data_IF_121826835526
#
_entry.id   IF_121826835526
#
_cell.length_a   1.000
_cell.length_b   1.000
_cell.length_c   1.000
_cell.angle_alpha   90.00
_cell.angle_beta   90.00
_cell.angle_gamma   90.00
#
_symmetry.space_group_name_H-M   'P 1'
#
loop_
_entity.id
_entity.type
_entity.pdbx_description
1 polymer ?
#
# COMPACT_ATOMS: atom_id res chain seq x y z
N UNK A 1 -3.24 -7.95 -8.42
CA UNK A 1 -3.51 -6.51 -7.27
C UNK A 1 -1.92 -6.56 -6.84
N UNK A 2 -1.55 -5.67 -6.51
CA UNK A 2 -0.08 -5.13 -6.31
C UNK A 2 0.34 -4.20 -5.15
N UNK A 3 0.92 -4.61 -4.02
CA UNK A 3 1.52 -4.38 -2.76
C UNK A 3 2.81 -3.05 -3.46
N UNK A 4 3.04 -1.88 -3.01
CA UNK A 4 4.64 -1.66 -2.47
C UNK A 4 4.84 -0.50 -2.29
N UNK A 5 5.91 -0.56 -1.80
CA UNK A 5 6.52 0.84 -0.79
C UNK A 5 7.27 0.61 -0.93
N UNK A 6 8.48 1.99 -0.02
CA UNK A 6 9.47 1.94 -0.27
C UNK A 6 10.47 1.02 1.29
N UNK A 7 11.57 0.43 1.31
CA UNK A 7 12.15 0.43 2.64
C UNK A 7 13.09 0.34 2.58
N UNK A 8 14.32 0.06 3.65
CA UNK A 8 15.69 -0.41 3.33
C UNK A 8 16.05 -2.12 3.07
N UNK A 9 17.15 -2.43 2.09
CA UNK A 9 16.38 -3.88 1.81
C UNK A 9 16.89 -4.93 3.02
N UNK A 10 17.62 -4.67 3.19
CA UNK A 10 17.66 -5.50 4.44
C UNK A 10 16.47 -6.09 5.76
N UNK A 11 15.68 -5.00 5.51
CA UNK A 11 14.14 -5.53 6.17
C UNK A 11 13.03 -6.25 5.17
N UNK A 12 13.25 -6.57 3.97
CA UNK A 12 12.52 -7.13 2.95
C UNK A 12 12.30 -8.45 3.59
N UNK A 13 12.86 -9.40 3.68
CA UNK A 13 12.85 -10.66 4.92
C UNK A 13 11.69 -10.83 5.86
N UNK A 14 11.61 -9.74 6.69
CA UNK A 14 10.52 -9.43 7.77
C UNK A 14 9.32 -8.96 6.97
N UNK A 15 9.32 -8.12 5.89
CA UNK A 15 7.88 -7.62 5.21
C UNK A 15 7.42 -9.02 4.49
N UNK A 16 8.32 -9.84 3.82
CA UNK A 16 8.09 -11.02 2.97
C UNK A 16 7.33 -12.25 3.72
N UNK A 17 7.76 -12.33 5.21
CA UNK A 17 7.23 -12.97 6.34
C UNK A 17 5.93 -12.57 6.49
N UNK A 18 5.44 -11.13 6.64
CA UNK A 18 4.61 -10.90 7.07
C UNK A 18 3.34 -11.33 6.18
N UNK A 19 3.72 -10.54 5.11
CA UNK A 19 3.00 -10.67 3.67
C UNK A 19 2.29 -11.89 3.42
N UNK A 20 3.44 -13.07 3.52
CA UNK A 20 3.10 -14.70 3.13
C UNK A 20 2.43 -14.75 4.41
N UNK A 21 2.34 -14.49 5.71
CA UNK A 21 1.09 -15.32 6.75
C UNK A 21 -0.33 -14.39 6.31
N UNK A 22 -0.43 -13.59 6.25
CA UNK A 22 -1.56 -12.85 5.40
C UNK A 22 -2.08 -13.45 3.93
N UNK A 23 -1.25 -13.52 3.30
CA UNK A 23 -1.39 -14.62 2.28
C UNK A 23 -1.91 -15.98 2.78
N UNK A 24 -1.40 -16.93 3.89
CA UNK A 24 -1.97 -18.03 4.44
C UNK A 24 -3.15 -17.97 4.61
N UNK A 25 -3.16 -16.88 5.59
CA UNK A 25 -5.01 -16.62 6.57
C UNK A 25 -5.73 -16.38 5.55
N UNK A 26 -5.63 -16.03 4.60
CA UNK A 26 -7.11 -15.68 3.22
C UNK A 26 -6.85 -17.25 2.40
N UNK A 27 -5.66 -17.79 2.66
CA UNK A 27 -5.90 -19.05 1.31
C UNK A 27 -5.02 -19.29 0.30
N UNK A 28 -4.63 -17.71 0.06
CA UNK A 28 -3.87 -17.69 -0.82
C UNK A 28 -2.67 -18.59 -1.20
N UNK A 29 -2.55 -19.00 -2.24
CA UNK A 29 -1.03 -20.08 -1.90
C UNK A 29 0.47 -19.02 -1.61
N UNK A 30 1.15 -19.80 -1.19
CA UNK A 30 1.58 -18.33 -0.69
C UNK A 30 3.33 -18.78 -1.95
N UNK A 31 2.99 -19.83 -2.20
CA UNK A 31 4.24 -20.21 -3.37
C UNK A 31 3.63 -19.60 -5.03
N UNK A 32 2.48 -18.71 -4.94
CA UNK A 32 2.13 -17.86 -6.25
C UNK A 32 2.23 -16.32 -5.79
N UNK A 33 2.34 -15.68 -4.67
CA UNK A 33 2.58 -14.59 -4.23
C UNK A 33 3.88 -14.35 -5.15
N UNK A 34 4.15 -13.04 -5.77
CA UNK A 34 5.01 -12.70 -6.58
C UNK A 34 6.00 -11.32 -5.66
N UNK A 35 6.63 -11.59 -5.57
CA UNK A 35 7.92 -10.80 -5.10
C UNK A 35 8.58 -10.12 -6.09
N UNK A 36 8.82 -8.78 -6.10
CA UNK A 36 10.06 -7.95 -6.77
C UNK A 36 10.34 -6.57 -6.05
N UNK A 37 11.65 -7.05 -6.22
CA UNK A 37 12.78 -6.28 -5.37
C UNK A 37 13.58 -5.42 -6.30
N UNK A 38 13.22 -3.98 -6.27
CA UNK A 38 13.91 -2.75 -6.73
C UNK A 38 15.49 -1.89 -6.08
N UNK A 39 16.20 -1.83 -5.98
CA UNK A 39 17.24 -0.86 -5.14
C UNK A 39 17.31 0.53 -5.71
N UNK A 40 17.14 1.06 -5.05
CA UNK A 40 17.12 2.46 -5.50
C UNK A 40 18.03 3.50 -4.47
N UNK A 41 18.25 4.56 -4.91
CA UNK A 41 19.80 5.34 -4.17
C UNK A 41 20.87 4.70 -3.79
N UNK A 42 21.08 4.14 -4.61
CA UNK A 42 22.98 3.33 -4.71
C UNK A 42 22.61 2.24 -3.49
N UNK A 43 21.50 1.70 -3.22
CA UNK A 43 20.84 0.23 -2.55
C UNK A 43 20.96 0.58 -1.08
N UNK A 44 20.69 2.37 -0.89
CA UNK A 44 20.51 2.27 0.79
C UNK A 44 19.10 2.23 0.58
N UNK A 45 17.98 2.12 -0.21
CA UNK A 45 16.86 1.68 -0.05
C UNK A 45 16.17 0.45 -1.47
N UNK A 46 15.13 0.33 -1.18
CA UNK A 46 14.28 -0.62 -2.08
C UNK A 46 12.83 -0.15 -2.28
N UNK A 47 12.24 -0.53 -3.55
CA UNK A 47 11.24 -0.33 -3.52
C UNK A 47 10.49 -2.20 -3.76
N UNK A 48 9.89 -2.48 -2.91
CA UNK A 48 9.67 -3.46 -2.54
C UNK A 48 8.06 -3.62 -3.13
N UNK A 49 7.56 -4.87 -3.56
CA UNK A 49 6.15 -4.97 -4.26
C UNK A 49 6.22 -6.67 -3.84
N UNK A 50 5.13 -6.90 -3.26
CA UNK A 50 4.10 -8.05 -3.42
C UNK A 50 2.54 -7.95 -4.22
N UNK A 51 2.34 -9.12 -5.29
CA UNK A 51 1.69 -9.55 -5.64
C UNK A 51 0.90 -10.69 -5.79
N UNK A 52 -1.02 -10.06 -5.80
CA UNK A 52 -1.18 -11.74 -6.02
C UNK A 52 -2.65 -11.96 -7.27
N UNK A 53 -2.06 -12.80 -7.73
CA UNK A 53 -2.70 -12.60 -9.09
C UNK A 53 -4.55 -13.06 -8.51
N UNK A 54 -5.46 -13.15 -9.58
CA UNK A 54 -6.59 -13.45 -8.94
C UNK A 54 -7.30 -13.38 -10.54
N UNK A 55 -8.64 -13.86 -10.76
CA UNK A 55 -9.49 -13.48 -11.74
C UNK A 55 -10.14 -12.51 -11.27
N UNK A 56 -10.17 -11.45 -12.16
CA UNK A 56 -11.15 -9.96 -11.94
C UNK A 56 -12.79 -10.14 -12.50
N UNK A 57 -12.64 -11.13 -12.82
CA UNK A 57 -14.59 -11.42 -13.27
C UNK A 57 -14.64 -12.42 -12.26
N UNK A 58 -14.34 -13.19 -11.33
CA UNK A 58 -14.69 -13.50 -10.10
C UNK A 58 -14.81 -12.72 -9.47
N UNK A 59 -16.02 -12.72 -8.16
CA UNK A 59 -16.58 -11.45 -7.71
C UNK A 59 -15.87 -12.16 -6.46
N UNK A 60 -16.13 -13.33 -5.81
CA UNK A 60 -15.29 -14.10 -4.52
C UNK A 60 -14.00 -14.03 -4.42
N UNK A 61 -12.87 -13.96 -5.48
CA UNK A 61 -11.62 -14.01 -5.72
C UNK A 61 -11.34 -12.51 -5.22
N UNK A 62 -11.77 -11.85 -6.06
CA UNK A 62 -11.79 -10.06 -6.03
C UNK A 62 -12.08 -9.48 -4.54
N UNK A 63 -13.45 -10.10 -4.07
CA UNK A 63 -13.37 -9.61 -2.59
C UNK A 63 -12.52 -10.00 -1.53
N UNK A 64 -12.31 -11.45 -1.80
CA UNK A 64 -11.27 -12.01 -0.91
C UNK A 64 -9.73 -11.28 -1.26
N UNK A 65 -9.43 -11.03 -2.22
CA UNK A 65 -8.06 -10.22 -2.18
C UNK A 65 -8.02 -8.78 -2.13
N UNK A 66 -9.25 -8.15 -2.46
CA UNK A 66 -9.41 -6.72 -1.59
C UNK A 66 -9.12 -6.76 0.18
N UNK A 67 -9.78 -8.18 0.52
CA UNK A 67 -9.48 -8.23 2.14
C UNK A 67 -7.79 -8.55 2.52
N UNK A 68 -7.48 -9.72 1.72
CA UNK A 68 -6.17 -9.44 2.30
C UNK A 68 -5.21 -8.73 1.94
N UNK A 69 -5.27 -7.42 0.37
CA UNK A 69 -4.50 -6.42 0.30
C UNK A 69 -4.63 -5.73 1.68
N UNK A 70 -5.95 -5.40 2.14
CA UNK A 70 -6.24 -4.24 3.24
C UNK A 70 -5.74 -4.56 4.51
N UNK A 71 -5.43 -5.76 5.07
CA UNK A 71 -4.87 -6.33 5.80
C UNK A 71 -3.39 -6.40 5.67
N UNK A 72 -2.89 -6.76 5.12
CA UNK A 72 -1.43 -7.27 4.57
C UNK A 72 -0.88 -5.29 4.70
N UNK A 73 -1.62 -4.31 3.96
CA UNK A 73 -1.08 -3.19 4.00
C UNK A 73 -1.21 -2.72 5.13
N UNK A 74 -2.17 -2.79 6.32
CA UNK A 74 -1.82 -2.41 7.29
C UNK A 74 -0.83 -3.01 8.44
N UNK A 75 -0.45 -4.18 8.08
CA UNK A 75 0.39 -5.06 8.60
C UNK A 75 2.04 -4.71 8.06
N UNK A 76 1.98 -4.37 7.30
CA UNK A 76 3.47 -3.84 6.54
C UNK A 76 3.70 -2.59 7.02
N UNK A 77 2.48 -1.45 6.97
CA UNK A 77 2.42 -0.05 7.58
C UNK A 77 2.79 -0.28 9.13
N UNK A 78 2.07 -1.29 9.79
CA UNK A 78 2.98 -1.51 11.29
C UNK A 78 4.16 -1.55 11.44
N UNK A 79 4.92 -2.36 10.29
CA UNK A 79 5.90 -2.80 10.96
C UNK A 79 6.82 -1.68 9.76
N UNK A 80 6.72 -0.57 9.45
CA UNK A 80 7.21 0.79 9.12
C UNK A 80 7.57 0.53 7.55
N UNK A 81 6.84 -0.08 6.69
CA UNK A 81 6.85 0.03 5.26
C UNK A 81 6.62 1.53 4.83
N UNK A 82 7.22 2.38 4.16
CA UNK A 82 7.02 3.35 3.30
C UNK A 82 5.83 3.45 2.60
N UNK A 83 4.84 3.65 2.18
CA UNK A 83 4.14 4.26 0.72
C UNK A 83 3.78 5.49 0.86
N UNK A 84 4.59 5.59 -0.21
CA UNK A 84 5.00 6.78 -1.33
C UNK A 84 3.76 7.04 -2.25
N UNK A 85 2.69 6.14 -2.54
CA UNK A 85 1.77 6.34 -3.54
C UNK A 85 0.12 5.87 -2.64
N UNK A 86 0.19 6.00 -1.57
CA UNK A 86 -0.97 6.11 -0.80
C UNK A 86 -2.57 6.28 -1.20
N UNK A 87 -3.09 5.40 -1.76
CA UNK A 87 -4.53 5.14 -2.92
C UNK A 87 -5.36 4.09 -2.17
N UNK A 88 -6.33 4.97 -2.63
CA UNK A 88 -7.72 4.24 -2.20
C UNK A 88 -7.39 3.56 -0.62
N UNK A 89 -7.63 2.25 -0.51
CA UNK A 89 -7.95 1.46 1.01
C UNK A 89 -6.30 2.08 1.66
N UNK A 90 -5.05 2.55 1.06
CA UNK A 90 -4.17 2.91 1.72
C UNK A 90 -4.35 4.56 2.31
N UNK A 91 -4.88 5.40 1.58
CA UNK A 91 -5.29 7.05 1.64
C UNK A 91 -5.18 7.24 3.00
N UNK A 92 -6.49 6.85 3.52
CA UNK A 92 -6.94 6.13 4.74
C UNK A 92 -5.80 5.84 5.94
N UNK A 93 -5.48 4.37 5.63
CA UNK A 93 -4.52 4.15 6.53
C UNK A 93 -3.47 4.98 6.61
N UNK A 94 -2.52 5.69 6.21
CA UNK A 94 -1.23 6.58 6.24
C UNK A 94 -1.81 7.90 6.60
N UNK A 95 -2.51 8.66 5.85
CA UNK A 95 -3.23 10.10 6.01
C UNK A 95 -3.55 9.86 7.73
N UNK A 96 -4.41 9.24 8.06
CA UNK A 96 -5.29 9.03 9.48
C UNK A 96 -3.77 9.31 10.75
N UNK A 97 -2.73 8.59 10.08
CA UNK A 97 -1.38 9.00 11.09
C UNK A 97 -0.29 9.97 11.08
N UNK A 98 -0.90 10.80 10.34
CA UNK A 98 -0.19 12.07 10.04
C UNK A 98 -1.22 13.10 9.42
N UNK A 99 -1.97 13.72 10.74
CA UNK A 99 -2.94 14.64 11.25
C UNK A 99 -2.45 15.75 10.56
N UNK A 100 -1.50 16.60 10.93
CA UNK A 100 -1.06 17.28 10.75
C UNK A 100 -0.22 17.87 9.70
N UNK A 101 0.27 16.88 8.59
CA UNK A 101 0.46 17.13 7.61
C UNK A 101 -0.85 17.18 6.58
N UNK A 102 -1.90 16.09 6.97
CA UNK A 102 -2.62 16.26 6.12
C UNK A 102 -3.84 17.71 5.88
N UNK A 103 -3.85 18.31 7.04
CA UNK A 103 -4.52 19.85 7.50
C UNK A 103 -3.34 20.55 6.83
N UNK A 104 -2.25 20.97 6.41
CA UNK A 104 -1.57 21.53 5.85
C UNK A 104 -1.85 21.47 4.23
N UNK A 105 -1.75 19.82 4.17
CA UNK A 105 -1.84 19.70 2.56
C UNK A 105 -3.47 20.17 2.63
N UNK A 106 -4.62 20.24 3.09
CA UNK A 106 -5.53 20.71 2.78
C UNK A 106 -5.87 22.39 2.81
N UNK A 107 -4.99 22.87 3.45
CA UNK A 107 -5.21 24.03 3.68
C UNK A 107 -4.40 24.76 2.23
N UNK A 108 -3.29 24.12 1.93
CA UNK A 108 -2.88 24.24 0.46
C UNK A 108 -3.51 24.04 -0.40
N UNK A 109 -4.62 22.52 -1.08
CA UNK A 109 -5.10 22.27 -1.51
C UNK A 109 -6.61 23.51 -2.20
N UNK A 110 -7.19 23.97 -0.48
CA UNK A 110 -8.28 25.16 -0.34
C UNK A 110 -7.90 26.59 -1.20
N UNK A 111 -6.21 26.69 -1.30
CA UNK A 111 -5.71 28.02 -2.04
C UNK A 111 -5.74 27.99 -3.38
N UNK A 112 -5.39 26.76 -3.67
CA UNK A 112 -5.09 26.37 -5.30
C UNK A 112 -6.64 25.82 -6.09
N UNK A 113 -6.97 25.24 -5.34
CA UNK A 113 -8.66 24.29 -5.86
C UNK A 113 -10.08 24.94 -5.07
N UNK A 114 -10.25 25.80 -5.05
CA UNK A 114 -11.24 26.85 -4.20
C UNK A 114 -12.49 25.74 -4.73
N UNK A 115 -12.83 25.56 -5.64
CA UNK A 115 -14.27 24.86 -6.16
C UNK A 115 -13.74 22.88 -6.32
N UNK A 116 -12.89 22.37 -6.00
CA UNK A 116 -12.06 21.44 -5.59
C UNK A 116 -12.40 20.54 -7.04
N UNK A 117 -12.36 21.29 -8.04
CA UNK A 117 -12.52 20.46 -9.54
C UNK A 117 -11.29 19.81 -9.66
N UNK A 118 -9.95 19.91 -9.53
CA UNK A 118 -8.74 19.14 -9.60
C UNK A 118 -8.61 17.86 -8.64
N UNK A 119 -9.17 16.84 -9.86
CA UNK A 119 -8.80 15.53 -9.25
C UNK A 119 -9.51 14.91 -7.69
N UNK A 120 -10.82 15.80 -7.61
CA UNK A 120 -11.09 14.94 -6.29
C UNK A 120 -11.44 13.68 -5.96
N UNK A 121 -11.03 13.47 -4.61
CA UNK A 121 -10.81 12.00 -3.99
C UNK A 121 -9.19 11.39 -4.26
N UNK A 122 -8.49 12.07 -4.54
CA UNK A 122 -7.30 11.30 -4.05
C UNK A 122 -6.27 11.70 -3.24
N UNK A 123 -5.47 10.87 -2.85
CA UNK A 123 -4.49 10.83 -1.78
C UNK A 123 -5.87 11.35 -0.26
N UNK A 124 -5.67 12.75 0.09
CA UNK A 124 -6.27 13.25 1.70
C UNK A 124 -7.27 14.35 0.92
N UNK A 125 -7.65 14.51 -0.42
CA UNK A 125 -8.36 15.58 -0.73
C UNK A 125 -9.73 15.08 -0.77
#
# INVERSE_FOLDING_TARGET
QNLFFITMPEKVPGFHATFTQVAAKYGYPVAEVGCYVQPIERARACRCEFSCYYDPADMAERKKIGALYAEAARSLLNQGAYFTQPYGVLADMVYSRATGYVAALKKVKKIFDPHNIMNPGKLCF
#
